data_IF_172494090557
#
_entry.id   IF_172494090557
#
_cell.length_a   1.000
_cell.length_b   1.000
_cell.length_c   1.000
_cell.angle_alpha   90.00
_cell.angle_beta   90.00
_cell.angle_gamma   90.00
#
_symmetry.space_group_name_H-M   'P 1'
#
loop_
_entity.id
_entity.type
_entity.pdbx_description
1 polymer ?
#
# COMPACT_ATOMS: atom_id res chain seq x y z
N UNK A 1 22.46 32.26 -13.14
CA UNK A 1 22.77 31.16 -13.30
C UNK A 1 21.16 30.15 -14.01
N UNK A 2 21.21 29.81 -15.00
CA UNK A 2 19.76 29.18 -15.70
C UNK A 2 19.84 28.27 -14.55
N UNK A 3 18.86 28.03 -13.84
CA UNK A 3 18.53 26.83 -12.76
C UNK A 3 17.91 26.24 -14.63
N UNK A 4 18.65 25.07 -15.05
CA UNK A 4 18.11 23.73 -15.97
C UNK A 4 17.16 23.41 -14.82
N UNK A 5 15.64 23.46 -15.58
CA UNK A 5 14.71 22.55 -14.72
C UNK A 5 14.27 21.45 -15.85
N UNK A 6 14.99 20.51 -14.96
CA UNK A 6 15.23 18.76 -15.72
C UNK A 6 13.66 18.56 -15.32
N UNK A 7 13.14 18.27 -16.26
CA UNK A 7 11.93 17.45 -16.27
C UNK A 7 11.76 16.28 -15.37
N UNK A 8 11.23 15.83 -14.07
CA UNK A 8 11.52 14.71 -13.54
C UNK A 8 9.99 14.06 -13.71
N UNK A 9 11.18 12.66 -14.44
CA UNK A 9 9.67 11.91 -14.85
C UNK A 9 9.05 10.36 -14.31
N UNK A 10 10.24 11.03 -12.79
CA UNK A 10 10.15 9.55 -12.58
C UNK A 10 8.75 8.61 -11.10
N UNK A 11 8.17 7.98 -11.20
CA UNK A 11 7.38 7.32 -10.65
C UNK A 11 8.07 7.19 -9.02
N UNK A 12 7.30 8.48 -8.28
CA UNK A 12 7.67 8.62 -6.86
C UNK A 12 6.49 7.47 -5.99
N UNK A 13 5.29 7.01 -6.77
CA UNK A 13 4.45 5.99 -5.98
C UNK A 13 3.55 4.87 -6.72
N UNK A 14 3.67 4.40 -6.35
CA UNK A 14 2.35 3.23 -7.00
C UNK A 14 1.53 3.08 -6.05
N UNK A 15 -0.04 3.30 -6.50
CA UNK A 15 -1.30 2.83 -6.36
C UNK A 15 -1.86 1.20 -6.29
N UNK A 16 -1.34 0.36 -6.04
CA UNK A 16 -1.88 -1.40 -6.11
C UNK A 16 -3.80 -1.27 -5.56
N UNK A 17 -4.32 -1.80 -6.64
CA UNK A 17 -5.22 -2.55 -6.38
C UNK A 17 -5.53 -3.58 -6.15
N UNK A 18 -6.21 -4.07 -5.04
CA UNK A 18 -6.70 -5.15 -4.53
C UNK A 18 -8.06 -5.59 -4.92
N UNK A 19 -8.25 -6.68 -5.29
CA UNK A 19 -9.53 -7.13 -5.89
C UNK A 19 -10.17 -7.44 -4.24
N UNK A 20 -11.69 -6.65 -4.23
CA UNK A 20 -12.19 -7.13 -2.73
C UNK A 20 -13.34 -8.48 -3.19
N UNK A 21 -12.23 -9.39 -3.01
CA UNK A 21 -12.85 -11.08 -2.62
C UNK A 21 -13.02 -10.75 -1.25
N UNK A 22 -12.58 -10.84 -0.23
CA UNK A 22 -12.81 -11.15 1.13
C UNK A 22 -12.06 -12.38 1.29
N UNK A 23 -11.46 -13.09 0.93
CA UNK A 23 -10.15 -14.16 1.16
C UNK A 23 -8.93 -13.82 1.22
N UNK A 24 -8.39 -13.07 0.77
CA UNK A 24 -7.11 -12.98 0.40
C UNK A 24 -6.64 -12.12 -0.51
N UNK A 25 -4.68 -12.26 -0.62
CA UNK A 25 -4.18 -12.02 -1.90
C UNK A 25 -4.14 -13.11 -2.73
N UNK A 26 -4.36 -12.91 -4.03
CA UNK A 26 -4.49 -13.50 -5.14
C UNK A 26 -2.92 -13.76 -4.93
N UNK A 27 -2.35 -15.28 -5.91
CA UNK A 27 -0.79 -15.13 -5.88
C UNK A 27 -0.19 -14.78 -6.95
N UNK A 28 -1.06 -14.26 -7.95
CA UNK A 28 -0.90 -13.44 -9.15
C UNK A 28 -0.58 -11.67 -8.39
N UNK A 29 -0.51 -11.32 -7.23
CA UNK A 29 -0.81 -10.23 -6.76
C UNK A 29 0.43 -10.08 -5.95
N UNK A 30 0.46 -11.43 -5.67
CA UNK A 30 1.95 -11.36 -4.35
C UNK A 30 3.40 -11.68 -5.14
N UNK A 31 2.92 -12.28 -6.23
CA UNK A 31 4.30 -12.29 -7.65
C UNK A 31 4.45 -10.50 -8.17
N UNK A 32 3.51 -10.20 -8.48
CA UNK A 32 3.47 -8.68 -9.29
C UNK A 32 3.96 -7.74 -7.95
N UNK A 33 3.73 -7.64 -6.81
CA UNK A 33 3.74 -7.00 -5.82
C UNK A 33 5.82 -6.85 -5.34
N UNK A 34 5.78 -8.33 -5.64
CA UNK A 34 7.26 -8.67 -4.67
C UNK A 34 8.31 -8.41 -6.01
N UNK A 35 7.76 -8.42 -7.15
CA UNK A 35 8.70 -8.05 -8.42
C UNK A 35 9.38 -6.75 -8.50
N UNK A 36 8.00 -5.95 -7.85
CA UNK A 36 7.94 -4.44 -7.98
C UNK A 36 8.62 -3.73 -6.69
N UNK A 37 10.45 -3.62 -6.69
CA UNK A 37 10.85 -3.55 -5.50
C UNK A 37 11.76 -2.10 -5.92
N UNK A 38 11.51 -1.64 -7.03
CA UNK A 38 12.12 -0.07 -7.31
C UNK A 38 10.76 0.82 -7.06
N UNK A 39 9.64 0.85 -6.49
CA UNK A 39 9.06 1.57 -6.35
C UNK A 39 8.01 1.69 -5.11
N UNK A 40 7.34 2.96 -4.46
CA UNK A 40 7.01 2.91 -3.00
C UNK A 40 5.38 2.45 -3.57
N UNK A 41 5.14 1.57 -3.34
CA UNK A 41 4.12 0.71 -3.26
C UNK A 41 2.88 0.83 -2.19
N UNK A 42 1.92 1.56 -2.41
CA UNK A 42 0.42 1.95 -1.82
C UNK A 42 -0.72 0.72 -1.73
N UNK A 43 -1.18 -0.17 -1.05
CA UNK A 43 -1.78 -0.85 -1.77
C UNK A 43 -3.47 -0.47 -1.06
N UNK A 44 -4.23 -0.50 -1.98
CA UNK A 44 -5.64 -0.16 -2.09
C UNK A 44 -6.84 -1.37 -2.25
N UNK A 45 -7.89 -1.77 -1.18
CA UNK A 45 -8.92 -2.69 -1.82
C UNK A 45 -9.26 -1.64 -2.30
N UNK A 46 -9.68 -1.88 -3.99
CA UNK A 46 -10.98 -1.75 -4.67
C UNK A 46 -12.56 -1.49 -4.38
N UNK A 47 -13.03 -0.79 -5.08
CA UNK A 47 -14.65 -1.25 -5.09
C UNK A 47 -15.08 -1.56 -3.13
N UNK A 48 -14.41 -0.79 -2.57
CA UNK A 48 -14.51 -1.12 -1.03
C UNK A 48 -16.32 -1.79 -0.49
N UNK A 49 -17.50 -0.83 -1.45
CA UNK A 49 -18.58 -0.52 -1.32
C UNK A 49 -19.49 -2.28 -1.39
N UNK A 50 -18.58 -3.14 -2.09
CA UNK A 50 -19.15 -4.25 -2.07
C UNK A 50 -18.93 -5.51 -0.98
N UNK A 51 -17.92 -4.93 -0.03
CA UNK A 51 -17.82 -5.48 1.53
C UNK A 51 -18.33 -4.83 2.74
N UNK A 52 -18.91 -5.34 3.18
CA UNK A 52 -19.36 -5.00 4.59
C UNK A 52 -17.93 -4.27 5.12
N UNK A 53 -18.27 -3.78 6.20
CA UNK A 53 -17.47 -3.05 7.27
C UNK A 53 -17.25 -4.25 8.05
N UNK A 54 -17.18 -5.64 8.48
CA UNK A 54 -16.88 -6.51 9.23
C UNK A 54 -16.35 -6.59 8.25
N UNK A 55 -16.41 -7.30 7.45
CA UNK A 55 -15.80 -7.97 5.97
C UNK A 55 -14.00 -7.10 5.32
N UNK A 56 -14.36 -6.35 5.15
CA UNK A 56 -13.19 -4.97 4.91
C UNK A 56 -12.17 -4.97 6.36
N UNK A 57 -12.58 -5.30 7.24
CA UNK A 57 -11.58 -4.97 8.51
C UNK A 57 -11.03 -6.28 8.21
N UNK A 58 -11.57 -7.15 8.87
CA UNK A 58 -11.11 -9.11 8.27
C UNK A 58 -10.19 -9.12 6.99
N UNK A 59 -10.62 -8.67 5.89
CA UNK A 59 -9.68 -8.63 4.88
C UNK A 59 -8.28 -7.81 5.04
N UNK A 60 -8.39 -6.81 5.68
CA UNK A 60 -7.43 -5.54 6.08
C UNK A 60 -6.32 -6.43 6.65
N UNK A 61 -7.19 -6.84 7.90
CA UNK A 61 -6.03 -7.71 8.88
C UNK A 61 -5.46 -9.03 7.86
N UNK A 62 -5.69 -9.93 7.30
CA UNK A 62 -5.74 -10.96 6.65
C UNK A 62 -4.61 -10.63 5.20
N UNK A 63 -4.61 -9.37 4.82
CA UNK A 63 -3.88 -8.83 3.71
C UNK A 63 -2.27 -8.29 4.38
N UNK A 64 -2.56 -7.79 5.76
CA UNK A 64 -1.50 -7.61 6.40
C UNK A 64 -0.77 -8.48 6.81
N UNK A 65 -0.96 -9.90 7.15
CA UNK A 65 -1.19 -11.01 7.60
C UNK A 65 -0.04 -11.58 6.39
N UNK A 66 -0.52 -11.80 5.39
CA UNK A 66 0.31 -12.47 3.59
C UNK A 66 0.95 -11.33 3.68
N UNK A 67 0.87 -10.17 3.40
CA UNK A 67 2.03 -9.47 3.05
C UNK A 67 3.66 -9.50 3.99
N UNK A 68 3.23 -9.93 5.44
CA UNK A 68 4.30 -9.66 6.72
C UNK A 68 4.62 -11.14 6.57
N UNK A 69 4.09 -12.28 6.17
CA UNK A 69 4.59 -13.84 6.00
C UNK A 69 5.36 -13.34 5.00
N UNK A 70 5.36 -13.06 3.49
CA UNK A 70 5.93 -13.16 2.63
C UNK A 70 7.00 -11.91 2.49
N UNK A 71 7.22 -10.97 3.50
CA UNK A 71 8.17 -10.17 3.48
C UNK A 71 8.59 -9.31 2.75
N UNK A 72 7.04 -8.74 2.06
CA UNK A 72 6.78 -7.63 2.00
C UNK A 72 6.51 -6.16 1.70
N UNK A 73 7.73 -5.85 2.27
CA UNK A 73 7.96 -3.95 2.85
C UNK A 73 6.94 -3.06 1.62
N UNK A 74 5.84 -2.72 2.20
CA UNK A 74 5.33 -1.72 1.53
C UNK A 74 5.20 -0.40 2.33
N UNK A 75 5.13 1.03 1.58
CA UNK A 75 5.19 2.55 1.86
C UNK A 75 4.41 2.83 3.15
N UNK A 76 4.23 3.12 4.14
CA UNK A 76 5.57 4.06 4.81
C UNK A 76 6.73 2.54 5.00
N UNK A 77 8.02 2.66 4.86
CA UNK A 77 8.73 1.81 5.07
C UNK A 77 9.12 1.71 6.78
N UNK A 78 9.67 0.72 7.38
CA UNK A 78 10.52 0.47 8.69
C UNK A 78 11.96 1.10 8.49
N UNK A 79 12.28 2.30 8.35
CA UNK A 79 13.04 2.56 8.81
C UNK A 79 13.84 3.46 10.08
N UNK A 80 14.75 2.89 10.12
CA UNK A 80 15.62 3.23 11.24
C UNK A 80 16.16 4.41 11.47
N UNK A 81 16.54 5.74 10.31
CA UNK A 81 16.77 6.94 9.75
C UNK A 81 15.64 7.28 10.18
N UNK A 82 14.32 7.27 10.44
CA UNK A 82 12.93 8.24 10.97
C UNK A 82 13.19 9.33 12.08
N UNK A 83 13.56 10.32 11.62
CA UNK A 83 13.09 11.63 13.04
C UNK A 83 11.08 10.67 13.84
N UNK A 84 12.21 11.36 14.96
CA UNK A 84 10.84 10.96 15.83
C UNK A 84 9.18 11.47 15.40
N UNK A 85 10.00 12.41 14.85
CA UNK A 85 8.51 13.20 14.75
C UNK A 85 7.70 12.29 13.75
N UNK A 86 8.23 11.93 12.45
CA UNK A 86 7.61 11.30 11.85
C UNK A 86 7.32 9.56 11.78
N UNK A 87 8.09 9.21 12.98
CA UNK A 87 7.64 7.92 13.26
C UNK A 87 6.15 7.55 14.01
N UNK A 88 5.44 8.47 14.43
CA UNK A 88 3.60 8.79 15.31
C UNK A 88 2.61 8.79 13.71
N UNK A 89 2.90 9.97 12.79
CA UNK A 89 2.19 9.62 11.72
C UNK A 89 2.70 8.03 10.53
N UNK A 90 3.55 8.00 10.33
CA UNK A 90 3.75 6.17 9.37
C UNK A 90 3.41 5.28 10.33
N UNK A 91 3.57 4.99 11.67
CA UNK A 91 2.76 4.10 12.70
C UNK A 91 1.28 4.17 12.25
N UNK A 92 0.65 5.60 12.21
CA UNK A 92 -0.61 5.64 12.05
C UNK A 92 -1.19 5.08 10.20
N UNK A 93 -0.82 5.68 9.56
CA UNK A 93 -0.78 4.97 8.37
C UNK A 93 -0.98 3.64 7.89
N UNK A 94 0.80 2.78 8.43
CA UNK A 94 0.51 1.88 8.48
C UNK A 94 -0.84 0.79 8.98
N UNK A 95 -1.23 1.53 10.11
CA UNK A 95 -2.32 0.73 10.92
C UNK A 95 -3.78 1.08 9.95
N UNK A 96 -3.46 1.84 9.10
CA UNK A 96 -5.00 1.95 7.78
C UNK A 96 -4.81 1.12 6.84
N UNK A 97 -3.66 1.36 6.13
CA UNK A 97 -3.25 -0.14 5.02
C UNK A 97 -3.41 -1.31 5.08
N UNK A 98 -4.45 -1.46 4.56
CA UNK A 98 -4.62 -1.02 3.07
C UNK A 98 -5.75 -0.51 2.63
N UNK A 99 -5.69 0.47 2.07
CA UNK A 99 -6.96 1.97 1.86
C UNK A 99 -8.31 1.24 1.18
N UNK A 100 -9.41 1.63 2.27
CA UNK A 100 -10.45 0.65 1.54
C UNK A 100 -11.13 2.46 0.86
N UNK A 101 -11.12 1.97 -0.84
CA UNK A 101 -11.33 3.09 -1.78
C UNK A 101 -12.55 2.80 -2.43
N UNK A 102 -13.91 3.90 -2.34
CA UNK A 102 -14.53 4.06 -3.80
C UNK A 102 -14.30 4.95 -4.49
N UNK A 103 -14.44 4.67 -5.89
CA UNK A 103 -14.54 5.77 -7.10
C UNK A 103 -15.68 6.21 -7.11
N UNK A 104 -15.46 7.53 -7.36
CA UNK A 104 -16.70 8.29 -7.91
C UNK A 104 -16.34 9.26 -9.10
N UNK A 105 -17.65 9.32 -10.46
CA UNK A 105 -16.85 10.59 -11.25
C UNK A 105 -17.28 11.47 -10.99
#
# INVERSE_FOLDING_TARGET
MCDKHIQESRIHCCLYFISPTGQGLRAIDLMVVKEIKCLNIVPAIAQSDRLTLEECEAFKVRIRDELSYHSIRLYPFDNEDQDTEELRPNEAIRNIIPLAVVGSE
#
